data_IF_358115945225
#
_entry.id   IF_358115945225
#
_cell.length_a   1.000
_cell.length_b   1.000
_cell.length_c   1.000
_cell.angle_alpha   90.00
_cell.angle_beta   90.00
_cell.angle_gamma   90.00
#
_symmetry.space_group_name_H-M   'P 1'
#
loop_
_entity.id
_entity.type
_entity.pdbx_description
1 polymer ?
#
# COMPACT_ATOMS: atom_id res chain seq x y z
N UNK A 1 21.85 9.20 16.43
CA UNK A 1 22.19 9.36 14.96
C UNK A 1 22.90 10.25 14.57
N UNK A 2 23.99 10.28 13.62
CA UNK A 2 24.37 11.21 12.64
C UNK A 2 23.53 12.07 11.54
N UNK A 3 23.10 12.97 11.89
CA UNK A 3 22.51 14.03 11.28
C UNK A 3 22.46 13.83 9.31
N UNK A 4 23.85 13.93 8.90
CA UNK A 4 24.32 13.79 7.51
C UNK A 4 23.75 12.06 7.37
N UNK A 5 24.00 10.98 7.82
CA UNK A 5 23.72 9.79 7.97
C UNK A 5 21.98 9.78 7.00
N UNK A 6 21.45 10.40 8.13
CA UNK A 6 19.87 10.25 8.26
C UNK A 6 19.37 11.32 7.16
N UNK A 7 20.11 12.33 6.72
CA UNK A 7 19.65 12.83 5.21
C UNK A 7 19.91 12.29 3.94
N UNK A 8 20.65 11.43 4.22
CA UNK A 8 21.21 10.90 2.95
C UNK A 8 20.15 9.78 2.75
N UNK A 9 19.79 8.78 3.60
CA UNK A 9 19.07 7.76 3.65
C UNK A 9 17.31 8.16 3.26
N UNK A 10 17.33 9.70 3.63
CA UNK A 10 15.83 10.40 3.75
C UNK A 10 16.00 11.07 2.18
N UNK A 11 16.95 11.02 1.28
CA UNK A 11 16.57 11.68 0.08
C UNK A 11 15.77 10.77 0.00
N UNK A 12 14.36 11.32 -1.31
CA UNK A 12 14.07 10.87 -2.62
C UNK A 12 14.86 10.80 -3.94
N UNK A 13 14.82 9.63 -4.63
CA UNK A 13 14.96 9.52 -5.91
C UNK A 13 14.13 8.80 -6.75
N UNK A 14 14.07 9.49 -8.18
CA UNK A 14 13.04 8.96 -8.92
C UNK A 14 13.27 7.09 -9.13
N UNK A 15 14.43 6.87 -9.23
CA UNK A 15 15.41 5.95 -9.89
C UNK A 15 14.44 4.66 -9.29
N UNK A 16 14.87 5.12 -7.76
CA UNK A 16 14.37 4.42 -6.57
C UNK A 16 13.36 4.06 -6.54
N UNK A 17 12.18 5.49 -6.72
CA UNK A 17 10.86 5.28 -6.92
C UNK A 17 10.43 4.64 -7.77
N UNK A 18 10.65 4.48 -8.97
CA UNK A 18 10.69 3.40 -10.09
C UNK A 18 10.61 2.19 -9.70
N UNK A 19 12.07 1.46 -9.09
CA UNK A 19 12.50 0.03 -8.73
C UNK A 19 11.49 -0.33 -8.09
N UNK A 20 10.94 0.56 -6.70
CA UNK A 20 10.05 0.35 -6.13
C UNK A 20 8.54 -0.07 -6.35
N UNK A 21 7.82 1.48 -6.84
CA UNK A 21 6.17 1.20 -7.19
C UNK A 21 6.34 0.82 -8.69
N UNK A 22 7.09 0.95 -9.46
CA UNK A 22 7.37 0.35 -10.87
C UNK A 22 7.83 -1.04 -11.24
N UNK A 23 8.48 -1.91 -10.11
CA UNK A 23 8.82 -3.50 -9.69
C UNK A 23 7.83 -3.58 -9.60
N UNK A 24 6.76 -3.17 -8.09
CA UNK A 24 6.36 -3.81 -7.80
C UNK A 24 4.30 -4.10 -8.48
N UNK A 25 4.32 -2.89 -9.43
CA UNK A 25 3.37 -3.00 -10.59
C UNK A 25 3.57 -3.93 -11.51
N UNK A 26 4.94 -4.38 -11.99
CA UNK A 26 5.24 -5.17 -12.66
C UNK A 26 5.21 -6.65 -12.26
N UNK A 27 5.72 -6.80 -11.28
CA UNK A 27 5.43 -8.15 -10.72
C UNK A 27 3.89 -7.99 -10.52
N UNK A 28 2.98 -7.04 -9.83
CA UNK A 28 1.70 -7.87 -10.09
C UNK A 28 1.20 -8.03 -11.62
N UNK A 29 1.52 -7.57 -12.57
CA UNK A 29 1.02 -7.94 -14.13
C UNK A 29 1.62 -8.92 -14.35
N UNK A 30 3.20 -9.58 -14.35
CA UNK A 30 3.65 -10.73 -14.29
C UNK A 30 2.80 -12.17 -13.21
N UNK A 31 2.62 -12.24 -11.96
CA UNK A 31 1.40 -12.71 -11.26
C UNK A 31 0.25 -12.72 -12.10
N UNK A 32 -0.49 -11.75 -12.35
CA UNK A 32 -2.02 -11.63 -12.84
C UNK A 32 -1.86 -12.61 -14.41
N UNK A 33 -0.88 -12.44 -15.23
CA UNK A 33 -0.57 -12.89 -16.31
C UNK A 33 -0.41 -14.71 -16.04
N UNK A 34 0.34 -15.21 -14.96
CA UNK A 34 0.62 -16.38 -14.43
C UNK A 34 -0.81 -16.95 -14.19
N UNK A 35 -2.25 -16.44 -13.21
CA UNK A 35 -2.86 -16.43 -12.97
C UNK A 35 -3.99 -16.92 -14.17
N UNK A 36 -3.82 -16.04 -15.25
CA UNK A 36 -4.32 -16.15 -16.72
C UNK A 36 -4.07 -17.57 -17.22
N UNK A 37 -2.87 -17.41 -17.61
CA UNK A 37 -2.41 -18.88 -18.03
C UNK A 37 -2.21 -19.98 -17.78
N UNK A 38 -2.47 -19.93 -16.52
CA UNK A 38 -2.77 -21.35 -15.75
C UNK A 38 -3.88 -21.76 -15.48
N UNK A 39 -5.02 -20.85 -15.51
CA UNK A 39 -6.36 -20.93 -16.15
C UNK A 39 -6.59 -21.68 -17.18
N UNK A 40 -6.13 -20.81 -18.07
CA UNK A 40 -6.65 -20.80 -19.65
C UNK A 40 -5.53 -22.37 -20.19
N UNK A 41 -4.93 -23.20 -19.44
CA UNK A 41 -4.75 -24.26 -19.70
C UNK A 41 -4.96 -25.11 -18.59
N UNK A 42 -5.75 -25.14 -18.10
CA UNK A 42 -6.08 -26.34 -17.04
C UNK A 42 -5.41 -26.22 -15.99
N UNK A 43 -4.47 -25.85 -15.78
CA UNK A 43 -3.28 -26.04 -14.56
C UNK A 43 -3.58 -25.58 -13.13
N UNK A 44 -4.79 -26.57 -13.00
CA UNK A 44 -5.56 -26.47 -11.77
C UNK A 44 -4.75 -25.82 -10.42
N UNK A 45 -3.55 -26.75 -10.05
CA UNK A 45 -2.17 -26.56 -8.69
C UNK A 45 -1.62 -25.14 -8.97
N UNK A 46 -1.30 -24.98 -10.37
CA UNK A 46 -0.47 -23.88 -10.47
C UNK A 46 -1.52 -22.78 -10.55
N UNK A 47 -2.76 -22.56 -10.79
CA UNK A 47 -3.79 -21.64 -10.77
C UNK A 47 -3.92 -21.17 -9.27
N UNK A 48 -4.00 -22.01 -8.28
CA UNK A 48 -4.48 -22.00 -7.11
C UNK A 48 -3.07 -21.37 -6.41
N UNK A 49 -1.70 -21.97 -6.79
CA UNK A 49 -0.84 -21.14 -6.35
C UNK A 49 -0.35 -19.65 -6.78
N UNK A 50 -0.71 -19.45 -8.19
CA UNK A 50 -0.56 -18.05 -8.93
C UNK A 50 -1.56 -17.13 -8.09
N UNK A 51 -2.71 -17.10 -7.90
CA UNK A 51 -4.10 -16.33 -7.19
C UNK A 51 -3.55 -16.40 -6.06
N UNK A 52 -2.86 -17.07 -4.90
CA UNK A 52 -2.47 -16.67 -3.92
C UNK A 52 -1.38 -15.90 -3.84
N UNK A 53 -0.23 -15.96 -4.85
CA UNK A 53 0.68 -15.33 -4.80
C UNK A 53 -0.17 -14.15 -5.73
N UNK A 54 -0.28 -13.51 -6.60
CA UNK A 54 -1.28 -13.02 -6.97
C UNK A 54 -1.85 -11.81 -5.82
N UNK A 55 -3.01 -12.67 -5.25
CA UNK A 55 -3.72 -11.93 -4.29
C UNK A 55 -2.85 -11.04 -2.68
N UNK A 56 -1.74 -11.89 -2.74
CA UNK A 56 -0.46 -11.42 -1.82
C UNK A 56 -0.03 -10.18 -2.30
N UNK A 57 0.72 -10.28 -3.70
CA UNK A 57 1.07 -8.93 -3.85
C UNK A 57 0.03 -7.77 -4.40
N UNK A 58 -1.13 -8.18 -4.67
CA UNK A 58 -2.39 -6.89 -4.70
C UNK A 58 -2.70 -6.48 -3.52
N UNK A 59 -2.30 -7.22 -2.59
CA UNK A 59 -2.72 -6.84 -0.62
C UNK A 59 -1.78 -5.42 -0.78
N UNK A 60 -0.48 -5.08 -1.03
CA UNK A 60 0.09 -4.09 -0.79
C UNK A 60 0.19 -2.75 -1.28
N UNK A 61 -0.99 -2.74 -2.20
CA UNK A 61 -1.55 -1.55 -2.81
C UNK A 61 -2.21 -1.03 -1.99
N UNK A 62 -3.00 -0.87 -1.40
CA UNK A 62 -4.06 -0.67 -0.27
C UNK A 62 -3.48 -0.65 0.73
N UNK A 63 -2.44 -1.05 1.48
CA UNK A 63 -1.84 -0.87 2.71
C UNK A 63 -0.77 0.20 2.29
N UNK A 64 0.58 -0.22 2.23
CA UNK A 64 2.10 -0.02 2.09
C UNK A 64 2.07 1.22 1.06
N UNK A 65 1.62 0.45 -0.48
CA UNK A 65 2.39 1.67 -1.47
C UNK A 65 1.47 2.70 -1.51
N UNK A 66 0.04 2.94 -1.48
CA UNK A 66 -1.12 4.02 -1.14
C UNK A 66 -0.54 5.16 -0.03
N UNK A 67 0.06 4.44 1.02
CA UNK A 67 0.31 5.01 2.38
C UNK A 67 1.55 5.85 1.98
N UNK A 68 2.68 5.38 1.46
CA UNK A 68 3.84 5.58 1.33
C UNK A 68 3.56 7.11 0.29
N UNK A 69 2.68 6.73 -1.05
CA UNK A 69 2.54 7.78 -2.28
C UNK A 69 2.00 8.85 -1.77
N UNK A 70 1.00 8.60 -0.63
CA UNK A 70 -0.13 9.55 -0.25
C UNK A 70 0.76 10.57 0.78
N UNK A 71 1.69 10.22 1.59
CA UNK A 71 3.13 10.89 1.87
C UNK A 71 3.91 11.65 0.52
N UNK A 72 4.02 11.24 -0.50
CA UNK A 72 4.58 11.77 -1.40
C UNK A 72 6.38 11.65 -1.37
N UNK A 73 6.67 10.42 -0.79
CA UNK A 73 7.84 9.81 0.00
C UNK A 73 8.69 9.48 -1.28
N UNK A 74 7.77 8.54 -2.19
CA UNK A 74 8.31 7.64 -2.76
C UNK A 74 9.28 8.03 -4.18
N UNK A 75 8.45 9.13 -4.75
CA UNK A 75 9.25 9.99 -6.12
C UNK A 75 9.70 11.47 -5.31
N UNK A 76 10.84 11.51 -6.35
CA UNK A 76 11.06 13.00 -5.59
C UNK A 76 10.65 14.45 -6.46
N UNK A 77 10.04 13.23 -7.87
CA UNK A 77 8.89 14.17 -8.65
C UNK A 77 7.56 14.27 -8.23
N UNK A 78 6.91 15.07 -7.48
CA UNK A 78 5.61 15.17 -7.14
C UNK A 78 4.33 14.13 -7.94
N UNK A 79 4.43 14.79 -9.13
CA UNK A 79 3.41 14.68 -10.29
C UNK A 79 3.66 12.73 -10.23
N UNK A 80 4.62 12.08 -10.15
CA UNK A 80 4.68 10.28 -10.07
C UNK A 80 3.98 10.08 -8.46
N UNK A 81 4.14 10.30 -7.85
CA UNK A 81 3.60 9.97 -6.25
C UNK A 81 2.44 9.87 -6.53
N UNK A 82 1.57 11.45 -7.00
CA UNK A 82 -0.09 11.67 -7.18
C UNK A 82 -0.69 10.31 -8.70
N UNK A 83 0.34 9.66 -9.70
CA UNK A 83 0.10 9.00 -10.65
C UNK A 83 0.29 7.65 -10.39
N UNK A 84 0.97 7.49 -9.18
CA UNK A 84 1.28 5.92 -8.65
C UNK A 84 0.10 5.71 -7.82
N UNK A 85 -0.38 7.04 -7.35
CA UNK A 85 -1.14 7.00 -6.20
C UNK A 85 -2.69 6.18 -6.80
N UNK A 86 -2.70 7.12 -7.97
CA UNK A 86 -3.72 6.84 -8.45
C UNK A 86 -3.80 5.64 -9.27
N UNK A 87 -2.82 5.30 -9.69
CA UNK A 87 -3.19 4.04 -10.48
C UNK A 87 -3.05 2.77 -9.22
N UNK A 88 -2.58 3.01 -8.49
CA UNK A 88 -2.76 1.90 -7.29
C UNK A 88 -3.94 1.81 -6.53
N UNK A 89 -4.78 3.31 -6.07
CA UNK A 89 -5.59 3.09 -5.63
C UNK A 89 -6.83 2.82 -6.62
N UNK A 90 -7.00 2.87 -7.71
CA UNK A 90 -7.75 1.98 -8.58
C UNK A 90 -7.54 0.48 -8.63
N UNK A 91 -6.63 0.38 -8.84
CA UNK A 91 -6.04 -1.70 -8.70
C UNK A 91 -7.22 -2.09 -7.50
N UNK A 92 -6.32 -1.48 -6.42
CA UNK A 92 -7.40 -2.24 -5.26
C UNK A 92 -8.60 -1.24 -4.88
N UNK A 93 -9.19 -0.37 -6.01
CA UNK A 93 -10.36 -0.30 -5.36
C UNK A 93 -10.85 0.81 -4.07
N UNK A 94 -9.85 1.57 -3.96
CA UNK A 94 -9.59 2.46 -2.71
C UNK A 94 -9.81 3.81 -3.47
N UNK A 95 -10.68 4.59 -2.40
CA UNK A 95 -10.80 6.18 -3.21
C UNK A 95 -9.60 6.84 -2.42
N UNK A 96 -8.59 7.30 -2.95
CA UNK A 96 -7.65 8.38 -2.50
C UNK A 96 -7.97 9.72 -2.24
N UNK A 97 -8.89 10.30 -2.29
CA UNK A 97 -9.57 11.37 -1.62
C UNK A 97 -9.88 11.12 -0.16
N UNK A 98 -11.02 9.97 0.16
CA UNK A 98 -11.07 9.71 1.78
C UNK A 98 -10.37 9.50 1.97
N UNK A 99 -9.10 8.39 1.75
CA UNK A 99 -7.85 8.05 2.46
C UNK A 99 -7.10 9.03 2.92
N UNK A 100 -6.49 10.09 1.89
CA UNK A 100 -6.22 11.37 2.43
C UNK A 100 -6.60 11.74 3.46
N UNK A 101 -7.92 12.28 3.27
CA UNK A 101 -8.46 13.15 4.71
C UNK A 101 -8.60 12.34 5.93
N UNK A 102 -8.42 11.09 5.68
CA UNK A 102 -8.73 9.73 7.40
C UNK A 102 -7.24 10.01 7.62
N UNK A 103 -6.39 10.04 6.37
CA UNK A 103 -4.87 9.67 7.26
C UNK A 103 -4.72 11.20 8.12
N UNK A 104 -4.63 12.06 7.42
CA UNK A 104 -4.67 13.72 8.03
C UNK A 104 -4.81 13.41 8.94
N UNK A 105 -6.18 12.91 9.53
CA UNK A 105 -6.54 12.94 10.62
C UNK A 105 -6.12 11.99 11.51
N UNK A 106 -5.69 10.71 11.01
CA UNK A 106 -5.06 10.16 11.91
C UNK A 106 -3.59 10.35 12.19
N UNK A 107 -2.58 11.25 11.66
CA UNK A 107 -1.23 11.36 11.93
C UNK A 107 -1.70 12.71 12.87
N UNK A 108 -2.89 13.74 12.92
CA UNK A 108 -3.06 14.46 13.85
C UNK A 108 -3.12 14.25 15.50
N UNK A 109 -4.11 13.10 15.56
CA UNK A 109 -5.47 12.80 16.44
C UNK A 109 -4.99 11.39 16.52
N UNK A 110 -3.78 10.54 16.46
CA UNK A 110 -3.51 8.82 16.44
C UNK A 110 -3.80 8.64 18.38
N UNK A 111 -4.66 7.37 17.71
CA UNK A 111 -5.44 7.64 18.85
C UNK A 111 -5.96 8.09 19.75
N UNK A 112 -6.38 9.17 19.35
CA UNK A 112 -7.61 10.25 20.18
C UNK A 112 -8.70 9.66 19.86
N UNK A 113 -10.06 9.06 20.73
CA UNK A 113 -11.15 7.91 20.33
C UNK A 113 -11.94 9.03 19.50
N UNK A 114 -11.97 10.22 19.24
CA UNK A 114 -13.27 10.74 18.40
C UNK A 114 -12.45 11.55 17.08
N UNK A 115 -10.77 11.14 16.77
CA UNK A 115 -10.11 12.41 16.06
C UNK A 115 -9.78 11.67 15.24
N UNK A 116 -8.44 10.28 15.83
CA UNK A 116 -8.24 9.22 15.22
C UNK A 116 -9.67 8.29 14.14
N UNK A 117 -9.32 8.97 12.68
CA UNK A 117 -10.67 7.71 11.80
C UNK A 117 -9.82 6.30 11.30
N UNK A 118 -8.41 6.15 11.34
CA UNK A 118 -8.08 4.72 11.49
C UNK A 118 -8.36 4.08 12.70
N UNK A 119 -8.25 4.35 13.63
CA UNK A 119 -8.60 3.38 14.77
C UNK A 119 -9.37 1.92 14.54
N UNK A 120 -9.06 0.64 14.39
CA UNK A 120 -9.94 -0.01 14.27
C UNK A 120 -9.97 -1.05 15.71
N UNK A 121 -9.05 -0.66 16.69
CA UNK A 121 -9.82 -1.19 17.98
C UNK A 121 -10.00 -0.28 19.13
N UNK A 122 -10.71 -1.22 19.68
CA UNK A 122 -11.88 -0.44 20.94
C UNK A 122 -11.03 0.76 21.37
N UNK A 123 -11.36 1.88 21.67
CA UNK A 123 -10.79 2.34 22.56
C UNK A 123 -10.63 2.41 24.26
N UNK A 124 -11.53 1.94 24.72
CA UNK A 124 -12.42 1.01 25.33
C UNK A 124 -12.23 -0.75 25.64
N UNK A 125 -10.63 -1.20 25.36
CA UNK A 125 -10.85 -2.88 25.24
C UNK A 125 -11.76 -3.06 26.72
N UNK A 126 -12.89 -3.81 26.48
CA UNK A 126 -13.49 -4.52 27.49
C UNK A 126 -12.82 -6.17 27.72
N UNK A 127 -11.75 -5.72 28.96
CA UNK A 127 -11.14 -6.40 29.97
C UNK A 127 -12.15 -7.31 30.96
N UNK A 128 -12.93 -7.68 30.49
CA UNK A 128 -13.73 -8.49 31.70
C UNK A 128 -13.61 -9.85 30.77
N UNK A 129 -13.79 -10.44 31.97
CA UNK A 129 -13.58 -12.20 31.56
C UNK A 129 -15.11 -12.79 31.20
N UNK A 130 -16.21 -12.01 30.63
CA UNK A 130 -17.45 -12.62 30.15
C UNK A 130 -16.99 -13.11 28.45
N UNK A 131 -16.04 -14.27 28.18
CA UNK A 131 -16.83 -14.80 26.77
C UNK A 131 -18.10 -15.56 26.72
#
# INVERSE_FOLDING_TARGET
MDPDKFRKFSKRNNYKGFVQAGGHFGLFCCTGLSVYLSWSNSYWILFLIAVFIHGTISSFFKGTAVHELGHGTVFDTKWLNKFFLYLFSLISWWNPFDYAASHTYHHRYTLHPEGDREVLLPVHPNVGTTF
#
